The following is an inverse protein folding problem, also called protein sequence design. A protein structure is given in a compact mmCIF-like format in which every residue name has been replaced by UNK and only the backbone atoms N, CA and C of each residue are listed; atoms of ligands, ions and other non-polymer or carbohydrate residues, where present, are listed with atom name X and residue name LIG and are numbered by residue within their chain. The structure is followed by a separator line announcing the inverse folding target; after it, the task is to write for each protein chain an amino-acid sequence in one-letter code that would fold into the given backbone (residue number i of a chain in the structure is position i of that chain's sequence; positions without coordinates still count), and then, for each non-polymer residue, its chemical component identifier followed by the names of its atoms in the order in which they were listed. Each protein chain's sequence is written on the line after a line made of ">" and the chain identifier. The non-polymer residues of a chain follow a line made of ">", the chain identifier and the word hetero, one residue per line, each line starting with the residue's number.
data_IF_861700755262
#
_entry.id   IF_861700755262
#
_cell.length_a   1.000
_cell.length_b   1.000
_cell.length_c   1.000
_cell.angle_alpha   90.00
_cell.angle_beta   90.00
_cell.angle_gamma   90.00
#
_symmetry.space_group_name_H-M   'P 1'
#
loop_
_entity.id
_entity.type
_entity.pdbx_description
1 polymer ?
#
# COMPACT_ATOMS: atom_id res chain seq x y z
N UNK A 1 -8.75 -0.62 21.72
CA UNK A 1 -8.64 -0.53 19.98
C UNK A 1 -7.53 -0.73 19.99
N UNK A 2 -7.20 -1.62 19.74
CA UNK A 2 -5.92 -2.48 18.57
C UNK A 2 -6.68 -2.64 16.99
N UNK A 3 -6.36 -1.09 16.10
CA UNK A 3 -6.56 -1.39 14.77
C UNK A 3 -6.18 -2.15 14.53
N UNK A 4 -6.67 -2.65 13.05
CA UNK A 4 -6.22 -3.41 11.79
C UNK A 4 -4.60 -3.28 11.52
N UNK A 5 -4.23 -2.02 11.63
CA UNK A 5 -3.41 -1.00 11.78
C UNK A 5 -1.95 -1.71 12.54
N UNK A 6 -2.24 -2.28 13.82
CA UNK A 6 -1.50 -2.24 15.06
C UNK A 6 -1.21 -3.69 15.01
N UNK A 7 -2.35 -4.82 14.67
CA UNK A 7 -1.92 -6.02 13.63
C UNK A 7 -1.06 -6.07 12.93
N UNK A 8 -0.88 -5.37 12.24
CA UNK A 8 -0.15 -4.88 11.05
C UNK A 8 1.20 -5.07 11.41
N UNK A 9 1.78 -3.83 12.36
CA UNK A 9 2.92 -3.87 13.22
C UNK A 9 3.56 -5.00 14.25
N UNK A 10 2.54 -5.26 14.67
CA UNK A 10 3.09 -6.71 16.17
C UNK A 10 3.14 -7.75 14.60
N UNK A 11 3.05 -7.86 13.43
CA UNK A 11 3.12 -9.07 12.39
C UNK A 11 4.08 -8.59 11.94
N UNK A 12 4.51 -7.42 11.39
CA UNK A 12 6.27 -7.33 11.15
C UNK A 12 6.47 -7.34 9.77
N UNK A 13 7.46 -6.97 9.29
CA UNK A 13 7.53 -6.60 8.18
C UNK A 13 7.11 -7.90 6.90
N UNK A 14 7.09 -9.28 7.16
CA UNK A 14 6.77 -10.13 6.13
C UNK A 14 5.10 -10.18 5.90
N UNK A 15 4.41 -9.75 6.79
CA UNK A 15 2.83 -9.24 6.94
C UNK A 15 2.30 -8.27 6.05
N UNK A 16 3.05 -7.17 6.21
CA UNK A 16 3.25 -6.20 5.75
C UNK A 16 3.57 -6.63 4.25
N UNK A 17 4.47 -6.98 3.59
CA UNK A 17 5.23 -7.20 2.52
C UNK A 17 4.03 -7.78 1.77
N UNK A 18 3.38 -9.07 2.58
CA UNK A 18 2.70 -9.75 1.67
C UNK A 18 1.40 -9.32 1.31
N UNK A 19 0.98 -8.30 2.42
CA UNK A 19 -0.37 -7.17 1.78
C UNK A 19 -0.21 -6.57 0.52
N UNK A 20 1.10 -6.06 0.51
CA UNK A 20 1.49 -4.60 -0.48
C UNK A 20 1.67 -5.31 -1.99
N UNK A 21 1.56 -6.57 -1.87
CA UNK A 21 2.09 -8.04 -2.88
C UNK A 21 0.39 -8.38 -3.53
N UNK A 22 -0.19 -8.69 -2.70
CA UNK A 22 -2.15 -8.68 -3.11
C UNK A 22 -2.69 -7.75 -3.62
N UNK A 23 -2.29 -6.97 -2.87
CA UNK A 23 -3.02 -5.24 -3.27
C UNK A 23 -2.39 -5.29 -4.68
N UNK A 24 -1.30 -4.99 -4.96
CA UNK A 24 -0.83 -4.84 -6.02
C UNK A 24 -1.11 -6.03 -7.32
N UNK A 25 -1.19 -7.27 -7.07
CA UNK A 25 -2.14 -7.75 -8.02
C UNK A 25 -3.39 -7.73 -8.31
N UNK A 26 -3.95 -7.84 -7.20
CA UNK A 26 -5.67 -7.24 -6.93
C UNK A 26 -5.64 -5.72 -7.62
N UNK A 27 -5.16 -4.81 -7.44
CA UNK A 27 -4.95 -3.54 -8.71
C UNK A 27 -4.99 -3.93 -10.18
N UNK A 28 -3.60 -5.12 -10.72
CA UNK A 28 -3.76 -5.46 -12.10
C UNK A 28 -4.90 -6.22 -12.65
N UNK A 29 -5.37 -7.23 -12.07
CA UNK A 29 -6.42 -7.45 -12.41
C UNK A 29 -7.66 -6.82 -12.41
N UNK A 30 -8.53 -6.04 -11.49
CA UNK A 30 -9.23 -5.04 -11.30
C UNK A 30 -9.07 -4.23 -12.79
N UNK A 31 -8.09 -3.70 -12.95
CA UNK A 31 -7.69 -2.92 -14.16
C UNK A 31 -7.30 -3.96 -15.68
N UNK A 32 -7.53 -4.90 -15.55
CA UNK A 32 -7.43 -6.02 -16.58
C UNK A 32 -8.88 -6.22 -17.08
N UNK A 33 -9.72 -6.06 -16.09
CA UNK A 33 -11.27 -5.92 -15.91
C UNK A 33 -12.22 -5.27 -16.33
N UNK A 34 -11.41 -4.35 -16.31
CA UNK A 34 -12.14 -2.93 -17.10
C UNK A 34 -13.31 -2.20 -16.00
N UNK A 35 -12.91 -2.35 -14.73
CA UNK A 35 -14.01 -1.94 -13.13
C UNK A 35 -13.21 -0.66 -12.49
N UNK A 36 -13.73 0.40 -12.97
CA UNK A 36 -12.64 1.18 -12.10
C UNK A 36 -13.35 1.59 -10.99
N UNK A 37 -14.63 1.03 -10.29
CA UNK A 37 -14.62 0.77 -9.08
C UNK A 37 -13.95 -0.38 -8.41
N UNK A 38 -13.66 -1.16 -8.95
CA UNK A 38 -12.73 -2.10 -8.53
C UNK A 38 -11.13 -1.65 -8.45
N UNK A 39 -10.86 -0.91 -9.49
CA UNK A 39 -9.46 -0.34 -9.41
C UNK A 39 -9.27 0.71 -8.75
N UNK A 40 -10.34 1.46 -8.34
CA UNK A 40 -10.37 2.83 -7.44
C UNK A 40 -9.89 1.98 -6.25
N UNK A 41 -10.67 0.73 -5.99
CA UNK A 41 -10.67 0.43 -4.26
C UNK A 41 -9.33 -0.19 -4.01
N UNK A 42 -8.58 -1.18 -5.08
CA UNK A 42 -7.91 -2.01 -5.20
C UNK A 42 -6.25 -0.81 -5.11
N UNK A 43 -6.40 -0.03 -5.90
CA UNK A 43 -5.59 1.24 -5.85
C UNK A 43 -5.52 1.94 -4.10
N UNK A 44 -6.71 2.48 -3.86
CA UNK A 44 -6.66 2.76 -2.01
C UNK A 44 -6.36 1.62 -1.23
N UNK A 45 -7.21 0.25 -0.92
CA UNK A 45 -6.25 -0.35 -0.33
C UNK A 45 -4.67 -0.55 -0.49
N UNK A 46 -3.90 -0.78 -1.61
CA UNK A 46 -2.40 -1.04 -2.24
C UNK A 46 -1.90 0.80 -1.16
N UNK A 47 -2.43 2.03 -1.46
CA UNK A 47 -2.10 2.66 -0.90
C UNK A 47 -2.26 3.43 1.12
N UNK A 48 -3.03 3.08 1.19
CA UNK A 48 -3.12 2.06 2.74
C UNK A 48 -1.77 1.33 3.36
N UNK A 49 -1.58 0.13 2.31
CA UNK A 49 -0.97 -0.45 2.92
C UNK A 49 0.76 -0.06 2.59
N UNK A 50 0.68 0.26 1.17
CA UNK A 50 2.42 1.48 1.32
C UNK A 50 2.65 2.54 2.69
N UNK A 51 1.32 3.26 2.95
CA UNK A 51 1.75 3.92 4.22
C UNK A 51 2.05 2.91 5.32
N UNK A 52 1.65 1.93 5.34
CA UNK A 52 2.47 1.03 6.69
C UNK A 52 3.17 0.36 6.12
N UNK A 53 3.91 0.11 5.33
CA UNK A 53 5.27 0.33 4.95
C UNK A 53 6.48 1.20 4.98
N UNK A 54 5.90 2.56 4.40
CA UNK A 54 6.52 3.66 4.52
C UNK A 54 7.37 3.80 6.49
N UNK A 55 6.15 4.09 7.20
CA UNK A 55 6.05 4.44 8.44
C UNK A 55 6.81 2.91 9.18
N UNK A 56 6.88 1.43 8.83
CA UNK A 56 7.48 0.63 9.25
C UNK A 56 9.04 0.67 9.10
N UNK A 57 9.00 1.15 7.75
CA UNK A 57 10.51 1.82 7.08
C UNK A 57 11.00 2.82 7.98
N UNK A 58 10.81 3.72 8.74
CA UNK A 58 10.99 5.11 8.96
C UNK A 58 10.73 6.11 7.85
N UNK A 59 10.06 5.73 7.30
CA UNK A 59 10.21 7.42 6.01
C UNK A 59 8.57 7.46 6.17
N UNK A 60 8.79 9.00 5.75
CA UNK A 60 7.72 9.50 5.51
C UNK A 60 7.54 9.83 4.23
N UNK A 61 6.03 10.26 4.43
CA UNK A 61 5.47 10.64 2.41
C UNK A 61 5.90 11.96 2.04
N UNK A 62 6.45 13.04 3.07
CA UNK A 62 6.92 13.82 2.17
C UNK A 62 8.40 13.56 1.71
N UNK A 63 8.85 12.27 2.15
CA UNK A 63 10.41 11.77 1.59
C UNK A 63 10.05 10.99 0.20
N UNK A 64 8.73 10.39 0.50
CA UNK A 64 8.60 9.41 -0.57
C UNK A 64 8.40 10.16 -2.37
N UNK A 65 7.48 11.55 -1.84
CA UNK A 65 6.88 12.21 -2.60
C UNK A 65 8.16 13.27 -2.84
N UNK A 66 9.14 13.41 -2.51
CA UNK A 66 10.41 14.03 -2.97
C UNK A 66 10.93 13.39 -3.99
N UNK A 67 11.55 11.64 -3.70
CA UNK A 67 12.06 11.15 -4.91
C UNK A 67 11.07 10.71 -6.09
N UNK A 68 9.85 11.30 -5.96
CA UNK A 68 8.48 11.30 -7.03
C UNK A 68 8.74 12.66 -7.86
N UNK A 69 9.08 13.26 -7.01
CA UNK A 69 9.19 14.81 -8.05
C UNK A 69 10.78 14.53 -8.92
N UNK A 70 11.58 13.76 -8.04
CA UNK A 70 12.73 14.05 -9.41
C UNK A 70 12.59 13.54 -10.99
N UNK A 71 11.70 11.92 -10.97
CA UNK A 71 11.08 11.96 -11.80
C UNK A 71 10.63 12.57 -12.87
N UNK A 72 9.91 13.39 -12.75
CA UNK A 72 9.80 14.57 -13.86
C UNK A 72 10.91 15.51 -14.14
#
# INVERSE_FOLDING_TARGET
>A
DGSYTNYLFDKGIDKICKKVGEESSEVIIAAKNNSPEETRYEIADLLYHLTVLIVNQGLTWDEVMEELKKRR
#
